data_IF_481944124379
#
_entry.id   IF_481944124379
#
_cell.length_a   1.000
_cell.length_b   1.000
_cell.length_c   1.000
_cell.angle_alpha   90.00
_cell.angle_beta   90.00
_cell.angle_gamma   90.00
#
_symmetry.space_group_name_H-M   'P 1'
#
loop_
_entity.id
_entity.type
_entity.pdbx_description
1 polymer ?
#
# COMPACT_ATOMS: atom_id res chain seq x y z
N UNK A 1 -18.02 9.80 2.49
CA UNK A 1 -17.36 8.25 3.72
C UNK A 1 -16.64 7.72 2.50
N UNK A 2 -15.38 7.87 2.48
CA UNK A 2 -14.21 7.01 1.13
C UNK A 2 -15.16 5.57 1.35
N UNK A 3 -15.82 5.12 0.20
CA UNK A 3 -16.25 3.62 0.68
C UNK A 3 -14.53 2.75 0.54
N UNK A 4 -13.88 3.00 0.60
CA UNK A 4 -12.59 2.14 1.13
C UNK A 4 -12.34 1.66 -0.58
N UNK A 5 -12.37 2.26 -1.63
CA UNK A 5 -11.96 1.78 -3.16
C UNK A 5 -11.22 3.05 -3.78
N UNK A 6 -10.29 2.78 -3.79
CA UNK A 6 -9.22 3.82 -4.33
C UNK A 6 -10.11 3.67 -6.29
N UNK A 7 -10.70 4.65 -6.32
CA UNK A 7 -11.40 4.67 -7.97
C UNK A 7 -10.85 5.31 -8.57
N UNK A 8 -10.66 4.96 -10.05
CA UNK A 8 -9.78 5.48 -11.07
C UNK A 8 -9.78 6.91 -11.58
N UNK A 9 -10.98 7.71 -10.77
CA UNK A 9 -11.03 9.39 -10.91
C UNK A 9 -9.39 9.73 -10.10
N UNK A 10 -8.99 8.93 -9.45
CA UNK A 10 -7.53 9.70 -8.78
C UNK A 10 -6.32 8.93 -9.96
N UNK A 11 -6.75 8.63 -10.96
CA UNK A 11 -6.16 8.61 -12.12
C UNK A 11 -6.12 9.67 -12.62
N UNK A 12 -6.55 10.51 -12.90
CA UNK A 12 -6.38 12.30 -13.22
C UNK A 12 -5.56 12.86 -12.61
N UNK A 13 -3.96 12.68 -13.65
CA UNK A 13 -2.71 13.68 -12.79
C UNK A 13 -2.85 14.73 -12.74
N UNK A 14 -4.36 15.41 -13.13
CA UNK A 14 -4.22 16.76 -12.99
C UNK A 14 -5.13 17.34 -11.68
N UNK A 15 -5.43 16.47 -10.79
CA UNK A 15 -6.23 16.56 -9.72
C UNK A 15 -4.81 16.13 -8.59
N UNK A 16 -3.89 15.61 -8.46
CA UNK A 16 -3.04 14.91 -7.71
C UNK A 16 -2.09 16.04 -7.37
N UNK A 17 -2.31 15.91 -6.22
CA UNK A 17 -0.98 17.14 -5.56
C UNK A 17 0.25 15.88 -6.01
N UNK A 18 1.14 16.58 -7.00
CA UNK A 18 2.14 15.88 -7.36
C UNK A 18 3.26 15.15 -6.07
N UNK A 19 3.55 16.12 -5.39
CA UNK A 19 4.21 16.24 -3.70
C UNK A 19 3.90 14.88 -2.69
N UNK A 20 2.52 14.65 -2.96
CA UNK A 20 1.74 13.72 -1.91
C UNK A 20 2.25 12.53 -1.70
N UNK A 21 3.05 12.28 -1.13
CA UNK A 21 3.67 10.57 -0.82
C UNK A 21 2.79 10.19 0.56
N UNK A 22 2.25 8.92 0.15
CA UNK A 22 1.81 7.85 1.18
C UNK A 22 2.36 6.97 1.29
N UNK A 23 2.57 5.86 2.67
CA UNK A 23 2.99 4.36 2.61
C UNK A 23 2.33 3.99 3.26
N UNK A 24 1.97 2.25 3.00
CA UNK A 24 0.77 2.06 3.50
C UNK A 24 1.37 0.24 3.29
N UNK A 25 0.66 -0.34 4.04
CA UNK A 25 0.81 -2.11 4.11
C UNK A 25 -0.26 -2.76 3.14
N UNK A 26 0.70 -4.03 2.06
CA UNK A 26 -0.43 -4.62 1.45
C UNK A 26 -0.77 -5.69 2.59
N UNK A 27 -1.55 -6.42 2.74
CA UNK A 27 -2.07 -7.66 3.87
C UNK A 27 -2.89 -8.40 3.41
N UNK A 28 -3.40 -8.10 1.66
CA UNK A 28 -3.78 -9.07 1.44
C UNK A 28 -4.22 -9.02 -0.07
N UNK A 29 -4.68 -9.95 -0.92
CA UNK A 29 -5.53 -9.50 -1.98
C UNK A 29 -6.58 -10.40 -2.66
N UNK A 30 -7.53 -10.09 -3.77
CA UNK A 30 -8.58 -10.86 -3.90
C UNK A 30 -8.24 -11.12 -5.82
N UNK A 31 -8.35 -12.09 -5.75
CA UNK A 31 -7.98 -12.12 -7.74
C UNK A 31 -9.84 -12.10 -8.40
N UNK A 32 -10.65 -12.32 -7.83
CA UNK A 32 -11.95 -12.00 -8.60
C UNK A 32 -11.92 -10.74 -8.26
N UNK A 33 -11.96 -9.98 -7.90
CA UNK A 33 -12.36 -8.63 -8.04
C UNK A 33 -10.87 -7.49 -8.33
N UNK A 34 -9.36 -8.46 -8.77
CA UNK A 34 -7.99 -7.84 -9.17
C UNK A 34 -7.94 -7.03 -8.39
N UNK A 35 -8.46 -7.02 -6.56
CA UNK A 35 -7.49 -5.67 -5.98
C UNK A 35 -6.73 -5.97 -5.10
N UNK A 36 -6.01 -5.25 -4.41
CA UNK A 36 -5.34 -5.89 -3.23
C UNK A 36 -5.47 -5.02 -2.25
N UNK A 37 -5.63 -5.72 -0.76
CA UNK A 37 -6.02 -5.54 0.23
C UNK A 37 -4.69 -4.50 1.00
N UNK A 38 -5.09 -3.51 1.24
CA UNK A 38 -3.93 -1.90 2.20
C UNK A 38 -4.60 -2.10 3.51
N UNK A 39 -3.89 -1.68 4.60
CA UNK A 39 -4.15 -1.61 5.68
C UNK A 39 -3.26 -0.16 5.91
N UNK A 40 -4.32 1.05 6.11
CA UNK A 40 -3.67 2.36 6.42
C UNK A 40 -3.61 2.84 8.08
N UNK A 41 -2.86 3.87 8.04
CA UNK A 41 -2.48 4.45 9.47
C UNK A 41 -3.50 5.66 9.93
N UNK A 42 -4.51 5.86 9.25
CA UNK A 42 -5.54 7.10 9.45
C UNK A 42 -6.36 6.30 10.41
N UNK A 43 -6.60 5.52 11.37
CA UNK A 43 -7.39 5.16 12.46
C UNK A 43 -9.02 3.69 11.64
N UNK A 44 -9.12 3.49 12.67
CA UNK A 44 -10.27 2.35 12.30
C UNK A 44 -11.73 3.25 11.74
N UNK A 45 -11.70 4.22 11.84
CA UNK A 45 -13.55 5.46 11.48
C UNK A 45 -12.98 5.70 9.64
N UNK A 46 -11.75 5.17 9.16
CA UNK A 46 -11.38 5.53 8.05
C UNK A 46 -11.58 4.61 7.36
N UNK A 47 -12.58 4.78 5.90
CA UNK A 47 -12.94 4.12 4.69
C UNK A 47 -13.40 2.62 5.56
N UNK A 48 -13.40 1.51 5.13
CA UNK A 48 -13.11 0.18 5.63
C UNK A 48 -12.36 -0.13 6.96
N UNK A 49 -12.57 0.40 8.13
CA UNK A 49 -12.09 -0.29 8.84
C UNK A 49 -10.88 0.44 9.42
N UNK A 50 -10.55 1.11 8.59
CA UNK A 50 -9.05 1.39 8.38
C UNK A 50 -8.26 0.91 7.47
N UNK A 51 -8.85 -0.05 6.61
CA UNK A 51 -8.91 -0.67 5.10
C UNK A 51 -8.89 0.29 3.52
N UNK A 52 -8.45 -0.33 2.74
CA UNK A 52 -8.62 0.30 1.70
C UNK A 52 -8.13 -0.74 0.19
N UNK A 53 -9.06 -0.59 -0.97
CA UNK A 53 -8.51 -1.90 -1.74
C UNK A 53 -7.82 -1.37 -3.07
N UNK A 54 -6.79 -1.42 -3.57
CA UNK A 54 -6.04 -0.93 -4.46
C UNK A 54 -6.22 -2.10 -6.09
N UNK A 55 -7.10 -1.22 -6.92
CA UNK A 55 -6.94 -2.11 -8.10
C UNK A 55 -5.16 -2.60 -8.41
N UNK A 56 -5.48 -3.90 -9.46
CA UNK A 56 -4.00 -4.13 -10.07
C UNK A 56 -3.11 -3.38 -10.72
N UNK A 57 -4.28 -2.93 -11.49
CA UNK A 57 -3.59 -1.84 -12.71
C UNK A 57 -3.26 -0.29 -12.07
N UNK A 58 -4.16 -0.16 -11.03
CA UNK A 58 -3.13 0.98 -10.52
C UNK A 58 -1.43 1.01 -10.10
N UNK A 59 -1.29 0.22 -9.75
CA UNK A 59 -0.31 -0.25 -8.78
C UNK A 59 0.77 -0.76 -10.19
N UNK A 60 0.31 -1.54 -10.78
CA UNK A 60 0.79 -1.62 -12.15
C UNK A 60 1.34 -0.23 -13.35
N UNK A 61 0.57 0.22 -13.48
CA UNK A 61 0.88 1.58 -14.31
C UNK A 61 1.66 2.22 -13.28
N UNK A 62 1.25 2.47 -11.58
CA UNK A 62 2.35 3.50 -10.85
C UNK A 62 4.06 3.13 -11.14
N UNK A 63 4.10 1.37 -11.15
CA UNK A 63 5.42 0.62 -11.40
C UNK A 63 5.96 0.83 -12.44
N UNK A 64 5.04 1.30 -13.67
CA UNK A 64 5.80 1.26 -15.16
C UNK A 64 6.15 3.08 -15.11
N UNK A 65 5.24 3.62 -14.37
CA UNK A 65 5.50 5.29 -15.10
C UNK A 65 6.49 6.19 -14.01
N UNK A 66 6.83 5.18 -12.89
CA UNK A 66 7.51 6.29 -11.45
C UNK A 66 8.91 4.84 -11.51
N UNK A 67 9.99 5.44 -11.75
CA UNK A 67 11.64 4.90 -11.18
C UNK A 67 11.58 5.03 -10.08
N UNK A 68 10.76 5.01 -9.03
CA UNK A 68 10.21 5.38 -7.72
C UNK A 68 9.79 4.69 -6.64
N UNK A 69 9.98 3.52 -6.97
CA UNK A 69 9.20 2.44 -6.39
C UNK A 69 9.63 1.44 -5.01
N UNK A 70 9.90 2.47 -3.78
CA UNK A 70 9.44 1.70 -2.93
C UNK A 70 8.69 0.21 -2.26
N UNK A 71 8.86 -0.79 -2.96
CA UNK A 71 8.13 -1.75 -2.44
C UNK A 71 9.41 -2.70 -1.82
N UNK A 72 8.68 -2.98 -0.56
CA UNK A 72 9.41 -3.86 0.34
C UNK A 72 8.79 -4.42 1.05
N UNK A 73 9.47 -6.23 0.77
CA UNK A 73 9.03 -7.61 1.65
C UNK A 73 9.63 -7.36 3.14
N UNK A 74 8.33 -7.65 3.75
CA UNK A 74 8.70 -8.45 5.76
C UNK A 74 8.56 -9.64 5.48
N UNK A 75 9.97 -10.36 5.42
CA UNK A 75 10.09 -12.07 5.25
C UNK A 75 9.89 -12.67 6.31
N UNK A 76 10.57 -11.97 7.70
CA UNK A 76 10.07 -12.67 9.19
C UNK A 76 9.73 -11.45 10.07
N UNK A 77 8.95 -11.90 10.94
CA UNK A 77 8.95 -11.16 11.89
C UNK A 77 9.33 -11.71 13.09
N UNK A 78 9.71 -11.50 14.29
CA UNK A 78 9.66 -11.67 15.33
C UNK A 78 9.19 -11.82 16.84
N UNK A 79 8.75 -12.25 17.66
CA UNK A 79 8.73 -11.25 19.34
C UNK A 79 9.11 -10.34 19.62
N UNK A 80 8.84 -9.85 20.06
CA UNK A 80 9.61 -8.43 20.32
C UNK A 80 10.19 -8.82 21.67
N UNK A 81 11.27 -9.08 21.99
CA UNK A 81 12.55 -9.07 22.45
C UNK A 81 13.16 -7.66 23.43
N UNK A 82 13.52 -7.66 24.77
CA UNK A 82 14.46 -6.21 25.34
C UNK A 82 15.38 -6.04 23.95
N UNK A 83 15.79 -7.22 23.32
CA UNK A 83 17.45 -7.17 23.03
C UNK A 83 17.26 -7.01 21.47
N UNK A 84 16.32 -7.57 20.78
CA UNK A 84 16.08 -7.86 19.19
C UNK A 84 14.81 -6.77 18.69
N UNK A 85 15.34 -6.38 17.37
CA UNK A 85 14.36 -5.93 16.61
C UNK A 85 13.00 -6.63 16.22
N UNK A 86 11.91 -6.09 15.90
CA UNK A 86 10.80 -7.29 15.72
C UNK A 86 10.67 -7.36 14.17
N UNK A 87 11.51 -6.81 13.01
CA UNK A 87 11.54 -6.78 11.64
C UNK A 87 13.25 -7.30 11.60
N UNK A 88 13.23 -8.80 11.32
CA UNK A 88 14.68 -9.19 10.62
C UNK A 88 15.33 -9.65 9.55
N UNK A 89 14.53 -9.60 8.47
CA UNK A 89 14.56 -9.05 7.11
C UNK A 89 13.61 -8.37 6.32
N UNK A 90 13.90 -7.08 5.99
CA UNK A 90 13.49 -6.46 4.75
C UNK A 90 14.00 -6.65 3.77
N UNK A 91 13.66 -6.83 2.41
CA UNK A 91 14.22 -6.61 1.03
C UNK A 91 13.63 -5.51 0.20
N UNK A 92 14.34 -4.67 -0.15
CA UNK A 92 13.65 -3.83 -1.29
C UNK A 92 14.16 -4.45 -2.63
N UNK A 93 13.00 -4.20 -3.88
CA UNK A 93 13.20 -4.20 -4.88
C UNK A 93 13.35 -2.72 -5.71
N UNK A 94 14.83 -2.81 -5.61
CA UNK A 94 15.04 -1.11 -6.15
C UNK A 94 14.37 -0.89 -7.70
N UNK A 95 13.90 -0.02 -8.14
CA UNK A 95 13.56 0.33 -9.77
C UNK A 95 14.90 0.62 -10.52
#
# INVERSE_FOLDING_TARGET
MNNGFLVEHLLDDRLIDRDAFHTVVLVGYDRRSRHFIARNSWGPHWADNGYFYMPYDFIYNRLRVNYRNDLWTILQIQPRSKTLPSVLRLVAYPS
#
